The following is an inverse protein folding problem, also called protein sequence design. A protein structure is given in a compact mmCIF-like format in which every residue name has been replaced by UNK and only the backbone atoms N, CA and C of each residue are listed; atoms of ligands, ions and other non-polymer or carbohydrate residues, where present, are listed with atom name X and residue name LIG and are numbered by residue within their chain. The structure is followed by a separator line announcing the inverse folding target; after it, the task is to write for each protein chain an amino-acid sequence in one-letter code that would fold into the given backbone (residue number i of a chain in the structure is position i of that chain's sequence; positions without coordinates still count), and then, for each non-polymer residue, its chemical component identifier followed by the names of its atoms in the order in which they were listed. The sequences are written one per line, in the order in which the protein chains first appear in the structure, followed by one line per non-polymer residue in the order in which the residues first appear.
data_IF_089498088484
#
_entry.id   IF_089498088484
#
_cell.length_a   1.000
_cell.length_b   1.000
_cell.length_c   1.000
_cell.angle_alpha   90.00
_cell.angle_beta   90.00
_cell.angle_gamma   90.00
#
_symmetry.space_group_name_H-M   'P 1'
#
loop_
_entity.id
_entity.type
_entity.pdbx_description
1 polymer ?
#
# COMPACT_ATOMS: atom_id res chain seq x y z
N UNK A 1 -8.01 -27.14 -56.00
CA UNK A 1 -6.80 -26.57 -55.27
C UNK A 1 -7.65 -26.23 -53.93
N UNK A 2 -7.19 -26.76 -53.43
CA UNK A 2 -7.74 -26.11 -51.79
C UNK A 2 -7.32 -26.54 -50.40
N UNK A 3 -6.24 -25.19 -50.34
CA UNK A 3 -5.16 -25.14 -48.90
C UNK A 3 -5.99 -25.38 -47.78
N UNK A 4 -5.75 -26.41 -47.32
CA UNK A 4 -5.90 -26.42 -45.54
C UNK A 4 -5.17 -25.95 -45.04
N UNK A 5 -5.38 -24.49 -43.94
CA UNK A 5 -4.93 -24.17 -43.06
C UNK A 5 -5.12 -24.37 -41.48
N UNK A 6 -3.49 -25.16 -41.33
CA UNK A 6 -3.19 -25.68 -40.12
C UNK A 6 -2.65 -24.34 -39.14
N UNK A 7 -3.92 -24.94 -37.98
CA UNK A 7 -3.94 -23.77 -37.07
C UNK A 7 -3.56 -24.14 -35.86
N UNK A 8 -2.38 -24.27 -35.68
CA UNK A 8 -0.85 -24.75 -35.08
C UNK A 8 -1.09 -23.35 -33.71
N UNK A 9 -2.25 -23.70 -32.80
CA UNK A 9 -2.46 -22.78 -31.53
C UNK A 9 -1.53 -23.90 -30.27
N UNK A 10 -0.64 -23.80 -30.75
CA UNK A 10 0.43 -24.14 -29.81
C UNK A 10 -0.04 -22.90 -27.90
N UNK A 11 -0.66 -23.56 -27.74
CA UNK A 11 -1.39 -22.80 -26.41
C UNK A 11 -0.22 -23.09 -25.15
N UNK A 12 1.00 -22.31 -25.32
CA UNK A 12 1.86 -21.94 -24.30
C UNK A 12 1.69 -21.62 -22.86
N UNK A 13 1.68 -22.97 -22.36
CA UNK A 13 2.06 -23.08 -20.85
C UNK A 13 3.22 -22.29 -20.12
N UNK A 14 2.55 -20.96 -20.00
CA UNK A 14 2.91 -20.18 -19.23
C UNK A 14 3.31 -20.67 -18.13
N UNK A 15 4.88 -20.66 -17.82
CA UNK A 15 5.78 -21.36 -16.37
C UNK A 15 5.21 -20.26 -15.80
N UNK A 16 4.72 -20.69 -14.65
CA UNK A 16 4.08 -19.50 -13.29
C UNK A 16 5.48 -18.59 -13.17
N UNK A 17 5.43 -17.52 -13.49
CA UNK A 17 6.15 -16.94 -13.07
C UNK A 17 5.91 -15.42 -11.61
N UNK A 18 6.29 -16.38 -10.71
CA UNK A 18 5.45 -15.62 -9.93
C UNK A 18 5.60 -15.14 -8.16
N UNK A 19 7.04 -15.20 -8.40
CA UNK A 19 8.07 -14.95 -7.45
C UNK A 19 9.22 -14.06 -7.61
N UNK A 20 9.32 -13.10 -8.43
CA UNK A 20 10.46 -12.27 -8.85
C UNK A 20 9.67 -10.85 -8.32
N UNK A 21 9.42 -10.67 -7.34
CA UNK A 21 9.14 -9.12 -6.62
C UNK A 21 8.87 -8.21 -7.46
N UNK A 22 7.86 -7.61 -7.37
CA UNK A 22 7.00 -6.52 -8.37
C UNK A 22 7.93 -5.29 -7.32
N UNK A 23 9.10 -4.59 -7.67
CA UNK A 23 9.98 -3.62 -7.35
C UNK A 23 9.26 -2.64 -7.19
N UNK A 24 8.81 -1.70 -6.11
CA UNK A 24 8.44 -0.24 -6.53
C UNK A 24 8.91 0.55 -5.77
N UNK A 25 8.57 1.99 -5.92
CA UNK A 25 9.25 2.81 -5.44
C UNK A 25 8.10 3.30 -4.22
N UNK A 26 8.56 3.94 -3.30
CA UNK A 26 8.20 4.72 -1.85
C UNK A 26 7.81 6.35 -2.50
N UNK A 27 7.14 6.76 -2.52
CA UNK A 27 6.66 8.33 -3.08
C UNK A 27 7.32 9.12 -2.10
N UNK A 28 8.16 8.85 -1.00
CA UNK A 28 7.88 10.02 -0.34
C UNK A 28 9.61 10.05 -0.15
N UNK A 29 10.36 8.63 -0.43
CA UNK A 29 11.77 9.14 0.06
C UNK A 29 12.18 8.33 -1.30
N UNK A 30 11.44 7.68 -2.43
CA UNK A 30 12.35 7.40 -3.63
C UNK A 30 13.10 6.31 -3.55
N UNK A 31 12.78 5.79 -2.19
CA UNK A 31 14.05 4.02 -1.94
C UNK A 31 12.77 3.12 -3.00
N UNK A 32 14.05 2.03 -3.56
CA UNK A 32 12.71 1.45 -4.01
C UNK A 32 13.07 0.11 -3.23
N UNK A 33 11.82 -0.64 -3.09
CA UNK A 33 12.09 -2.07 -2.94
C UNK A 33 10.93 -3.11 -2.96
N UNK A 34 10.77 -4.11 -2.70
CA UNK A 34 9.55 -5.19 -2.91
C UNK A 34 8.78 -4.60 -2.39
N UNK A 35 8.20 -4.71 -3.25
CA UNK A 35 6.73 -4.75 -3.29
C UNK A 35 5.81 -5.64 -1.70
N UNK A 36 6.66 -5.88 -1.28
CA UNK A 36 5.78 -7.04 0.70
C UNK A 36 6.77 -6.11 1.31
N UNK A 37 7.37 -5.17 1.31
CA UNK A 37 8.58 -4.10 2.34
C UNK A 37 7.54 -2.90 1.90
N UNK A 38 6.88 -3.08 1.27
CA UNK A 38 6.08 -1.54 1.00
C UNK A 38 4.90 -1.50 1.61
N UNK A 39 4.46 -0.26 2.18
CA UNK A 39 2.79 -0.39 2.36
C UNK A 39 1.88 0.45 1.19
N UNK A 40 1.15 -0.28 0.42
CA UNK A 40 0.72 0.35 -0.55
C UNK A 40 -0.98 0.75 0.06
N UNK A 41 -1.52 1.67 -0.41
CA UNK A 41 -2.47 2.46 -0.44
C UNK A 41 -3.43 2.48 -2.18
N UNK A 42 -4.44 1.94 -2.46
CA UNK A 42 -5.64 2.50 -3.05
C UNK A 42 -6.14 3.42 -3.23
N UNK A 43 -6.78 4.49 -4.02
CA UNK A 43 -8.10 5.02 -3.95
C UNK A 43 -9.57 4.66 -4.50
N UNK A 44 -10.15 4.14 -3.71
CA UNK A 44 -11.79 3.71 -4.44
C UNK A 44 -12.65 4.60 -5.36
N UNK A 45 -12.40 6.43 -5.18
CA UNK A 45 -13.04 6.99 -5.06
C UNK A 45 -13.84 7.97 -4.30
N UNK A 46 -13.63 7.42 -2.83
CA UNK A 46 -14.23 7.70 -1.67
C UNK A 46 -12.86 8.14 -0.40
N UNK A 47 -12.18 6.86 -0.40
CA UNK A 47 -11.33 7.13 0.30
C UNK A 47 -9.93 6.61 0.42
N UNK A 48 -9.11 6.20 0.93
CA UNK A 48 -7.80 5.47 0.82
C UNK A 48 -7.41 4.43 1.82
N UNK A 49 -7.33 3.30 1.05
CA UNK A 49 -7.78 2.18 1.55
C UNK A 49 -6.29 0.98 1.29
N UNK A 50 -5.66 0.07 2.75
CA UNK A 50 -4.34 -0.21 2.74
C UNK A 50 -4.79 -1.49 2.09
N UNK A 51 -3.66 -1.57 0.83
CA UNK A 51 -3.66 -3.11 0.50
C UNK A 51 -2.85 -3.69 0.90
N UNK A 52 -3.32 -5.36 1.31
CA UNK A 52 -2.63 -5.94 2.62
C UNK A 52 -2.14 -7.30 1.37
N UNK A 53 -0.89 -7.89 2.20
CA UNK A 53 -0.68 -9.08 0.76
C UNK A 53 -1.67 -9.89 0.58
N UNK A 54 -1.68 -10.53 -0.66
CA UNK A 54 -2.97 -11.63 -0.48
C UNK A 54 -4.50 -10.71 -0.36
N UNK A 55 -4.64 -9.71 -0.78
CA UNK A 55 -5.98 -8.69 -0.88
C UNK A 55 -5.76 -8.33 -2.66
N UNK A 56 -6.77 -8.21 -3.47
CA UNK A 56 -6.58 -7.73 -4.57
C UNK A 56 -7.69 -6.52 -4.56
N UNK A 57 -6.91 -5.26 -4.79
CA UNK A 57 -7.50 -3.92 -4.64
C UNK A 57 -7.11 -3.04 -5.97
N UNK A 58 -8.10 -2.95 -6.90
CA UNK A 58 -7.88 -2.02 -8.18
C UNK A 58 -7.79 -1.09 -7.70
N UNK A 59 -7.35 0.16 -8.75
CA UNK A 59 -7.64 1.54 -8.95
C UNK A 59 -5.80 1.93 -8.67
N UNK A 60 -6.54 3.19 -8.60
CA UNK A 60 -4.62 4.54 -8.12
C UNK A 60 -3.95 3.86 -7.05
N UNK A 61 -2.65 3.39 -7.05
CA UNK A 61 -1.92 2.82 -6.24
C UNK A 61 -0.75 3.64 -5.58
N UNK A 62 -0.35 4.22 -4.57
CA UNK A 62 0.67 5.16 -3.80
C UNK A 62 1.28 3.70 -2.82
N UNK A 63 2.52 3.79 -3.14
CA UNK A 63 3.56 2.72 -1.88
C UNK A 63 4.07 4.01 -1.31
N UNK A 64 4.41 3.05 0.38
CA UNK A 64 4.95 4.19 1.51
C UNK A 64 5.98 2.84 2.16
N UNK A 65 7.19 3.22 2.49
CA UNK A 65 8.09 2.68 3.57
C UNK A 65 6.56 2.74 5.11
N UNK A 66 7.27 1.43 5.73
CA UNK A 66 7.17 1.64 6.49
C UNK A 66 7.43 2.32 8.01
N UNK A 67 8.19 3.41 7.04
CA UNK A 67 9.05 4.54 8.35
C UNK A 67 8.13 5.91 8.69
N UNK A 68 7.71 6.37 9.52
CA UNK A 68 6.80 7.64 10.20
C UNK A 68 7.26 8.94 9.00
N UNK A 69 8.47 9.20 8.87
CA UNK A 69 8.71 10.01 8.35
C UNK A 69 7.75 9.83 6.71
N UNK A 70 7.73 9.04 6.28
CA UNK A 70 7.31 8.11 4.37
C UNK A 70 6.14 9.28 4.59
N UNK A 71 5.14 9.23 5.83
CA UNK A 71 3.72 9.46 5.95
C UNK A 71 3.38 10.39 6.10
N UNK A 72 4.29 10.94 6.85
CA UNK A 72 4.27 12.48 7.02
C UNK A 72 4.61 13.34 5.64
N UNK A 73 5.76 13.04 5.11
CA UNK A 73 6.19 13.65 4.35
C UNK A 73 5.42 13.43 2.96
N UNK A 74 4.65 12.35 2.79
CA UNK A 74 3.50 11.86 1.47
C UNK A 74 2.37 12.46 1.82
N UNK A 75 1.75 12.78 2.92
CA UNK A 75 0.35 13.90 2.94
C UNK A 75 1.18 15.23 2.96
N UNK A 76 1.88 15.84 3.47
CA UNK A 76 2.19 17.54 3.60
C UNK A 76 3.14 17.84 2.69
N UNK A 77 3.42 17.03 1.60
CA UNK A 77 4.40 17.67 0.24
C UNK A 77 3.25 18.29 -0.67
N UNK A 78 3.63 19.15 -1.28
CA UNK A 78 2.77 19.80 -2.43
C UNK A 78 2.63 18.98 -3.52
N UNK A 79 3.75 18.13 -3.53
CA UNK A 79 3.84 16.82 -4.71
C UNK A 79 3.00 15.82 -3.90
N UNK A 80 2.42 15.74 -2.95
CA UNK A 80 1.44 14.42 -2.42
C UNK A 80 0.66 13.73 -3.53
N UNK A 81 0.93 12.45 -3.82
CA UNK A 81 0.17 11.61 -4.12
C UNK A 81 -0.97 11.00 -3.97
N UNK A 82 -1.67 11.73 -2.44
CA UNK A 82 -2.16 11.24 -1.97
C UNK A 82 -3.50 12.47 -1.79
N UNK A 83 -3.98 12.70 -3.07
CA UNK A 83 -5.26 13.29 -3.04
C UNK A 83 -6.31 12.83 -3.62
N UNK A 84 -7.15 13.04 -3.45
CA UNK A 84 -8.89 12.31 -3.86
C UNK A 84 -9.61 12.99 -2.17
N UNK A 85 -11.02 12.72 -2.01
CA UNK A 85 -11.67 12.67 -1.27
C UNK A 85 -11.34 11.47 -0.02
N UNK A 86 -11.44 12.09 1.07
CA UNK A 86 -11.15 11.17 2.21
C UNK A 86 -12.21 11.65 3.35
N UNK A 87 -13.38 10.57 3.11
CA UNK A 87 -14.40 10.42 4.16
C UNK A 87 -15.56 11.31 3.36
N UNK A 88 -15.25 11.37 1.83
CA UNK A 88 -16.43 12.40 0.87
C UNK A 88 -16.16 14.19 1.23
N UNK A 89 -15.33 14.10 2.40
CA UNK A 89 -14.94 15.66 1.96
C UNK A 89 -13.40 15.90 1.29
N UNK A 90 -13.52 16.28 0.34
CA UNK A 90 -12.69 16.80 -0.37
C UNK A 90 -10.89 17.24 0.28
N UNK A 91 -10.54 16.25 0.74
CA UNK A 91 -9.03 16.54 1.40
C UNK A 91 -7.75 15.54 1.41
N UNK A 92 -7.00 16.08 1.80
CA UNK A 92 -5.71 14.82 1.79
C UNK A 92 -5.55 14.50 2.98
N UNK A 93 -5.55 12.83 3.31
CA UNK A 93 -5.21 12.74 4.15
C UNK A 93 -4.64 12.94 5.61
N UNK A 94 -3.89 13.00 6.70
CA UNK A 94 -3.60 12.73 7.61
C UNK A 94 -2.39 11.66 7.27
N UNK A 95 -1.28 11.44 8.09
CA UNK A 95 -0.10 10.48 8.54
C UNK A 95 -0.96 9.11 9.47
N UNK A 96 -1.45 10.48 10.56
CA UNK A 96 -2.31 9.57 11.13
C UNK A 96 -3.33 8.77 10.61
N UNK A 97 -4.15 9.45 10.06
CA UNK A 97 -5.00 8.62 9.51
C UNK A 97 -4.58 7.64 8.64
N UNK A 98 -3.79 7.77 7.51
CA UNK A 98 -3.11 6.54 6.77
C UNK A 98 -2.74 5.62 7.51
N UNK A 99 -1.65 5.77 8.89
CA UNK A 99 -1.59 4.80 9.52
C UNK A 99 -2.03 3.91 10.45
N UNK A 100 -3.48 5.14 10.99
CA UNK A 100 -4.27 4.27 11.60
C UNK A 100 -4.92 2.71 10.37
N UNK A 101 -4.93 3.49 9.29
CA UNK A 101 -6.33 2.70 8.27
C UNK A 101 -5.02 1.87 7.63
N UNK A 102 -3.95 1.82 7.63
CA UNK A 102 -2.90 0.66 7.69
C UNK A 102 -2.94 -0.49 8.44
N UNK A 103 -3.14 0.43 9.90
CA UNK A 103 -3.17 -0.77 10.94
C UNK A 103 -4.03 -1.96 11.28
N UNK A 104 -5.36 -1.14 10.89
CA UNK A 104 -6.58 -2.06 10.78
C UNK A 104 -6.92 -2.61 10.00
N UNK A 105 -6.12 -2.64 9.13
CA UNK A 105 -6.40 -3.72 7.56
C UNK A 105 -5.16 -4.71 7.60
N UNK A 106 -4.42 -4.74 8.24
CA UNK A 106 -3.75 -5.27 8.85
C UNK A 106 -3.72 -6.30 9.89
N UNK A 107 -4.88 -5.58 11.21
CA UNK A 107 -5.21 -6.09 11.51
C UNK A 107 -6.20 -7.19 11.32
N UNK A 108 -6.66 -6.85 10.72
CA UNK A 108 -8.32 -7.60 10.11
C UNK A 108 -7.79 -8.42 9.20
N UNK A 109 -6.68 -8.68 8.45
CA UNK A 109 -6.22 -9.61 7.29
C UNK A 109 -5.62 -11.08 8.48
N UNK A 110 -4.74 -10.29 9.35
CA UNK A 110 -4.00 -11.10 10.59
C UNK A 110 -5.70 -12.18 11.30
N UNK A 111 -6.40 -11.89 11.68
CA UNK A 111 -7.33 -12.15 12.33
C UNK A 111 -8.01 -13.19 11.42
N UNK A 112 -8.36 -12.68 10.20
CA UNK A 112 -9.48 -13.51 9.07
C UNK A 112 -8.13 -14.61 8.83
N UNK A 113 -7.07 -14.64 8.57
CA UNK A 113 -5.83 -15.15 8.24
C UNK A 113 -5.55 -16.41 9.51
N UNK A 114 -5.54 -16.34 11.00
CA UNK A 114 -5.21 -17.14 11.76
C UNK A 114 -6.83 -17.99 11.94
N UNK A 115 -7.97 -17.54 12.11
CA UNK A 115 -9.50 -17.92 12.05
C UNK A 115 -9.59 -19.20 11.02
N UNK A 116 -9.05 -18.84 9.50
CA UNK A 116 -9.20 -19.59 8.24
C UNK A 116 -7.72 -20.57 8.47
N UNK A 117 -7.19 -20.72 9.83
CA UNK A 117 -5.64 -21.88 9.49
C UNK A 117 -4.67 -21.21 8.81
N UNK A 118 -4.50 -20.46 8.22
CA UNK A 118 -3.05 -19.63 7.28
C UNK A 118 -2.40 -18.96 8.44
N UNK A 119 -1.83 -19.42 9.67
CA UNK A 119 -1.13 -18.88 10.82
C UNK A 119 0.40 -18.33 9.90
N UNK A 120 0.99 -19.46 9.28
CA UNK A 120 2.53 -19.00 8.63
C UNK A 120 1.74 -17.79 7.39
N UNK A 121 1.02 -17.88 7.06
CA UNK A 121 0.64 -16.27 6.56
C UNK A 121 0.53 -15.07 7.17
N UNK A 122 0.04 -15.33 8.29
CA UNK A 122 -0.58 -14.20 9.35
C UNK A 122 1.47 -13.78 10.02
N UNK A 123 1.66 -14.72 10.33
CA UNK A 123 3.45 -14.63 11.08
C UNK A 123 4.01 -13.78 9.96
N UNK A 124 4.26 -13.88 8.85
CA UNK A 124 4.67 -13.11 7.87
C UNK A 124 4.57 -11.39 8.05
N UNK A 125 2.97 -11.32 8.24
CA UNK A 125 2.57 -10.16 8.51
C UNK A 125 2.50 -9.19 9.67
N UNK A 126 2.87 -9.91 11.04
CA UNK A 126 3.43 -9.63 12.08
C UNK A 126 4.76 -8.26 12.53
N UNK A 127 5.48 -8.53 11.67
CA UNK A 127 6.94 -7.77 11.69
C UNK A 127 6.11 -6.66 11.31
N UNK A 128 5.43 -6.25 9.90
CA UNK A 128 4.75 -5.12 8.94
C UNK A 128 4.02 -4.67 10.43
N UNK A 129 2.87 -5.04 10.38
CA UNK A 129 2.35 -4.81 12.19
C UNK A 129 3.00 -3.99 13.27
N UNK A 130 3.66 -4.43 13.35
CA UNK A 130 4.87 -3.81 14.54
C UNK A 130 5.46 -2.62 14.00
N UNK A 131 6.39 -2.69 13.03
CA UNK A 131 6.64 -1.30 12.19
C UNK A 131 5.71 0.02 12.08
N UNK A 132 4.43 -0.62 11.69
CA UNK A 132 3.39 0.28 11.85
C UNK A 132 2.87 0.81 13.07
N UNK A 133 2.94 0.01 13.81
CA UNK A 133 2.38 0.79 15.19
C UNK A 133 3.68 1.60 15.95
N UNK A 134 4.75 1.23 15.57
CA UNK A 134 6.03 2.14 15.85
C UNK A 134 6.41 3.05 15.01
N UNK A 135 5.80 3.20 14.04
CA UNK A 135 5.36 4.59 13.31
C UNK A 135 4.26 5.20 13.38
N UNK A 136 3.30 5.02 13.90
CA UNK A 136 2.82 5.65 14.77
C UNK A 136 2.66 6.30 15.97
N UNK A 137 3.21 5.63 16.51
CA UNK A 137 4.07 6.15 18.38
C UNK A 137 5.26 7.34 17.50
N UNK A 138 6.00 6.95 17.15
CA UNK A 138 6.85 8.07 16.42
C UNK A 138 6.83 9.00 15.48
N UNK A 139 5.24 9.30 15.13
CA UNK A 139 5.19 10.32 14.42
C UNK A 139 5.47 12.12 14.71
N UNK A 140 5.73 12.55 14.18
CA UNK A 140 6.37 13.87 14.62
C UNK A 140 4.97 14.54 14.99
N UNK A 141 5.03 15.18 16.20
CA UNK A 141 3.49 16.20 16.77
C UNK A 141 3.17 16.99 15.05
N UNK A 142 2.11 16.74 14.46
CA UNK A 142 1.78 17.72 13.19
C UNK A 142 2.05 19.25 13.47
N UNK A 143 2.78 19.91 13.28
CA UNK A 143 3.12 21.37 12.76
C UNK A 143 2.22 21.90 12.28
N UNK A 144 1.24 22.11 13.27
CA UNK A 144 0.42 23.44 12.93
C UNK A 144 1.64 24.44 12.44
N UNK A 145 1.51 24.68 11.49
CA UNK A 145 2.38 25.93 10.56
C UNK A 145 1.76 27.21 11.55
N UNK A 146 2.96 27.52 12.73
CA UNK A 146 2.76 29.09 13.22
C UNK A 146 3.62 29.67 11.93
N UNK A 147 3.00 30.35 11.22
CA UNK A 147 3.93 30.96 9.98
C UNK A 147 3.99 32.66 10.88
N UNK A 148 5.02 32.51 11.51
CA UNK A 148 6.07 33.73 11.22
C UNK A 148 5.65 34.76 10.12
N UNK A 149 4.65 36.13 10.67
CA UNK A 149 4.56 36.69 9.51
C UNK A 149 5.48 37.94 9.95
N UNK A 150 6.77 38.25 9.27
CA UNK A 150 7.84 39.12 9.64
C UNK A 150 7.00 40.76 9.26
#
# INVERSE_FOLDING_TARGET
MSLTRENGNSGSSAPRAGLIGSVRSCVACRTRSSARDLIRFTNDGNAWHCVVPGTSQHGRGVSLCPKPGCFDRACNSRKSRFSGPSNGTGGRPSAQTLLQAALDSYQERIRLLRRSGGHLAADVLDPVLSQLHTALLTLPPCRSGETHVR
#
